data_IF_418117602069
#
_entry.id   IF_418117602069
#
_cell.length_a   1.000
_cell.length_b   1.000
_cell.length_c   1.000
_cell.angle_alpha   90.00
_cell.angle_beta   90.00
_cell.angle_gamma   90.00
#
_symmetry.space_group_name_H-M   'P 1'
#
loop_
_entity.id
_entity.type
_entity.pdbx_description
1 polymer ?
#
# COMPACT_ATOMS: atom_id res chain seq x y z
N UNK A 1 20.23 20.84 -21.27
CA UNK A 1 18.55 20.80 -20.55
C UNK A 1 18.96 21.20 -19.21
N UNK A 2 18.76 22.55 -18.82
CA UNK A 2 18.70 22.76 -17.38
C UNK A 2 17.73 22.50 -17.06
N UNK A 3 18.11 21.73 -15.40
CA UNK A 3 17.81 21.04 -14.52
C UNK A 3 17.90 22.56 -13.27
N UNK A 4 17.13 23.15 -13.41
CA UNK A 4 17.15 23.97 -11.85
C UNK A 4 16.04 23.75 -11.00
N UNK A 5 16.31 24.02 -9.91
CA UNK A 5 15.60 23.63 -8.88
C UNK A 5 14.00 24.60 -8.85
N UNK A 6 13.07 24.80 -9.83
CA UNK A 6 12.16 25.73 -9.77
C UNK A 6 11.15 25.22 -10.16
N UNK A 7 11.00 23.82 -10.01
CA UNK A 7 10.00 22.81 -10.26
C UNK A 7 9.71 22.56 -12.19
N UNK A 8 8.56 22.08 -12.13
CA UNK A 8 8.47 21.86 -13.90
C UNK A 8 6.46 22.66 -13.77
N UNK A 9 6.71 23.62 -15.10
CA UNK A 9 5.63 24.17 -15.09
C UNK A 9 4.28 22.70 -15.61
N UNK A 10 3.32 23.31 -15.31
CA UNK A 10 2.84 22.26 -15.99
C UNK A 10 0.75 22.87 -16.04
N UNK A 11 0.52 22.90 -17.54
CA UNK A 11 -0.67 23.13 -17.79
C UNK A 11 -1.79 22.32 -17.05
N UNK A 12 -2.80 22.83 -16.96
CA UNK A 12 -4.06 22.55 -15.84
C UNK A 12 -4.81 21.95 -17.22
N UNK A 13 -5.85 20.87 -17.19
CA UNK A 13 -6.94 20.29 -17.89
C UNK A 13 -8.11 21.13 -17.68
N UNK A 14 -8.79 21.44 -18.55
CA UNK A 14 -10.04 22.09 -18.65
C UNK A 14 -11.00 22.06 -17.37
N UNK A 15 -11.09 20.82 -16.51
CA UNK A 15 -11.87 20.27 -15.45
C UNK A 15 -10.49 20.64 -14.12
N UNK A 16 -9.58 21.51 -14.54
CA UNK A 16 -8.43 21.58 -13.04
C UNK A 16 -7.77 20.45 -12.93
N UNK A 17 -7.40 19.57 -13.51
CA UNK A 17 -6.34 18.47 -13.43
C UNK A 17 -5.17 18.53 -13.91
N UNK A 18 -4.10 18.39 -12.68
CA UNK A 18 -2.65 18.57 -13.17
C UNK A 18 -2.12 17.09 -12.90
N UNK A 19 -1.39 17.23 -14.13
CA UNK A 19 -0.85 15.80 -14.18
C UNK A 19 0.66 15.82 -13.47
N UNK A 20 0.88 15.21 -12.73
CA UNK A 20 2.64 14.89 -11.73
C UNK A 20 3.36 14.06 -12.28
N UNK A 21 4.76 14.70 -13.14
CA UNK A 21 5.24 14.29 -13.54
C UNK A 21 5.74 13.42 -13.35
N UNK A 22 6.34 11.98 -14.23
CA UNK A 22 6.72 10.81 -13.85
C UNK A 22 8.13 10.67 -12.61
N UNK A 23 8.71 11.48 -12.70
CA UNK A 23 10.02 11.44 -12.22
C UNK A 23 9.77 11.55 -10.76
N UNK A 24 8.72 12.86 -10.69
CA UNK A 24 8.15 13.12 -9.08
C UNK A 24 7.02 12.20 -8.32
N UNK A 25 6.23 10.95 -9.41
CA UNK A 25 5.67 9.97 -8.89
C UNK A 25 6.46 8.96 -8.45
N UNK A 26 7.18 8.55 -9.56
CA UNK A 26 8.11 7.51 -8.38
C UNK A 26 8.81 7.88 -7.95
N UNK A 27 9.79 9.14 -7.40
CA UNK A 27 10.20 9.27 -5.55
C UNK A 27 9.40 9.48 -4.60
N UNK A 28 7.95 9.98 -5.27
CA UNK A 28 6.88 9.49 -3.90
C UNK A 28 5.89 8.52 -3.62
N UNK A 29 6.71 7.76 -4.48
CA UNK A 29 5.86 6.39 -4.07
C UNK A 29 4.02 6.28 -4.84
N UNK A 30 3.70 7.07 -6.15
CA UNK A 30 2.38 7.68 -6.44
C UNK A 30 2.35 7.09 -7.73
N UNK A 31 1.28 5.80 -7.34
CA UNK A 31 1.29 4.94 -8.03
C UNK A 31 -0.20 4.81 -9.23
N UNK A 32 -0.68 4.52 -10.34
CA UNK A 32 -2.02 4.82 -10.86
C UNK A 32 -2.69 4.04 -9.94
N UNK A 33 -3.60 5.05 -9.78
CA UNK A 33 -4.82 4.37 -8.42
C UNK A 33 -5.06 4.62 -7.53
N UNK A 34 -3.37 5.39 -6.94
CA UNK A 34 -3.10 5.67 -5.20
C UNK A 34 -4.02 6.66 -5.24
N UNK A 35 -4.34 7.11 -3.81
CA UNK A 35 -4.94 8.36 -3.29
C UNK A 35 -4.13 9.59 -3.14
N UNK A 36 -4.28 10.51 -2.74
CA UNK A 36 -3.32 11.63 -2.08
C UNK A 36 -4.09 12.53 -1.46
N UNK A 37 -3.67 12.76 -0.59
CA UNK A 37 -4.07 14.43 0.49
C UNK A 37 -3.54 15.54 -0.47
N UNK A 38 -4.45 16.21 -0.96
CA UNK A 38 -4.05 17.60 -1.16
C UNK A 38 -4.78 18.75 -0.11
N UNK A 39 -3.75 19.35 0.69
CA UNK A 39 -3.90 20.56 1.32
C UNK A 39 -3.11 21.31 1.05
N UNK A 40 -3.64 22.56 1.95
CA UNK A 40 -2.53 24.17 1.81
C UNK A 40 -1.18 24.16 3.21
N UNK A 41 -0.24 24.44 3.26
CA UNK A 41 0.98 24.67 4.55
C UNK A 41 0.60 25.81 5.09
N UNK A 42 1.53 25.90 5.83
CA UNK A 42 1.12 27.37 6.60
C UNK A 42 2.02 28.78 5.75
N UNK A 43 2.97 28.14 4.50
CA UNK A 43 3.41 29.15 3.62
C UNK A 43 2.39 29.55 2.66
N UNK A 44 0.94 28.63 2.56
CA UNK A 44 0.32 28.80 1.52
C UNK A 44 1.08 28.17 0.17
N UNK A 45 1.61 26.77 0.48
CA UNK A 45 1.75 26.10 -0.90
C UNK A 45 0.75 25.18 -0.80
N UNK A 46 0.68 24.39 -1.88
CA UNK A 46 -0.23 23.25 -2.61
C UNK A 46 0.48 22.02 -1.83
N UNK A 47 0.29 20.92 -0.94
CA UNK A 47 1.07 19.92 -0.84
C UNK A 47 0.24 18.85 -1.20
N UNK A 48 0.93 18.02 -2.00
CA UNK A 48 0.28 17.04 -2.45
C UNK A 48 1.50 15.53 -1.85
N UNK A 49 0.43 14.97 -0.89
CA UNK A 49 1.11 13.67 0.20
C UNK A 49 0.06 12.50 -0.54
N UNK A 50 1.13 11.26 -0.54
CA UNK A 50 0.38 9.99 -1.07
C UNK A 50 -0.33 9.58 -0.01
N UNK A 51 -1.06 8.72 0.28
CA UNK A 51 -1.89 8.43 1.26
C UNK A 51 -1.76 6.54 1.57
N UNK A 52 -1.34 5.93 2.19
CA UNK A 52 -1.23 4.89 2.52
C UNK A 52 -2.63 3.85 2.19
N UNK A 53 -2.34 3.10 1.63
CA UNK A 53 -3.55 1.96 1.24
C UNK A 53 -3.46 1.24 2.34
N UNK A 54 -4.45 0.35 2.60
CA UNK A 54 -5.00 -0.66 3.94
C UNK A 54 -3.98 -2.09 3.13
N UNK A 55 -3.62 -2.18 1.97
CA UNK A 55 -2.97 -3.24 1.31
C UNK A 55 -1.54 -2.88 2.48
N UNK A 56 -0.98 -1.39 2.25
CA UNK A 56 0.06 -1.07 2.46
C UNK A 56 0.91 -2.24 3.60
N UNK A 57 -0.38 -1.90 4.62
CA UNK A 57 -0.62 -1.98 6.24
C UNK A 57 0.08 -3.86 6.09
N UNK A 58 -0.52 -4.61 5.11
CA UNK A 58 -0.76 -6.33 5.40
C UNK A 58 0.99 -6.61 6.09
N UNK A 59 0.68 -7.44 7.51
CA UNK A 59 1.37 -7.74 7.94
C UNK A 59 2.15 -6.78 8.81
N UNK A 60 1.77 -5.42 8.75
CA UNK A 60 2.35 -4.88 10.13
C UNK A 60 1.72 -4.92 11.33
N UNK A 61 0.99 -5.56 11.44
CA UNK A 61 0.64 -6.28 12.54
C UNK A 61 0.68 -7.95 12.75
N UNK A 62 2.44 -7.86 13.20
CA UNK A 62 2.56 -9.80 13.77
C UNK A 62 2.65 -9.14 14.81
N UNK A 63 1.55 -10.19 15.90
CA UNK A 63 1.95 -10.59 16.79
C UNK A 63 2.98 -12.26 16.41
N UNK A 64 4.42 -12.10 17.30
CA UNK A 64 5.28 -13.08 17.17
C UNK A 64 5.36 -14.49 16.46
N UNK A 65 4.02 -15.04 16.95
CA UNK A 65 3.20 -16.11 16.12
C UNK A 65 2.70 -16.17 14.80
N UNK A 66 3.19 -16.80 13.95
CA UNK A 66 2.87 -16.49 12.19
C UNK A 66 1.69 -17.43 12.51
N UNK A 67 0.03 -16.88 12.09
CA UNK A 67 -0.80 -17.45 12.31
C UNK A 67 -0.98 -18.76 11.22
N UNK A 68 0.26 -18.77 10.28
CA UNK A 68 0.21 -19.74 9.14
C UNK A 68 0.76 -21.17 10.31
N UNK A 69 0.92 -21.00 11.64
CA UNK A 69 1.85 -22.22 12.45
C UNK A 69 0.72 -22.78 13.19
N UNK A 70 0.34 -21.51 14.02
CA UNK A 70 -1.22 -22.06 14.75
C UNK A 70 -2.18 -23.20 14.26
N UNK A 71 -2.59 -22.83 12.32
CA UNK A 71 -3.34 -23.52 11.43
C UNK A 71 -2.37 -24.95 11.06
N UNK A 72 -1.46 -24.69 10.98
CA UNK A 72 -0.96 -25.84 11.08
C UNK A 72 -0.53 -27.06 11.60
N UNK A 73 -0.84 -26.72 13.34
CA UNK A 73 -1.34 -27.50 14.62
C UNK A 73 -2.30 -28.56 14.30
N UNK A 74 -3.51 -27.30 13.85
CA UNK A 74 -4.82 -27.69 13.77
C UNK A 74 -5.31 -29.02 12.76
N UNK A 75 -4.71 -28.68 11.44
CA UNK A 75 -4.51 -29.19 10.59
C UNK A 75 -3.77 -30.54 10.68
N UNK A 76 -2.61 -31.18 11.57
CA UNK A 76 -2.22 -32.03 11.52
C UNK A 76 -3.35 -33.10 13.07
N UNK A 77 -3.29 -32.51 13.99
CA UNK A 77 -4.76 -32.85 14.88
C UNK A 77 -5.82 -33.61 14.07
N UNK A 78 -6.68 -32.57 13.09
CA UNK A 78 -7.27 -32.68 12.20
C UNK A 78 -7.46 -34.18 11.23
N UNK A 79 -6.03 -34.08 10.54
CA UNK A 79 -5.47 -35.61 10.06
C UNK A 79 -5.83 -36.31 11.13
N UNK A 80 -4.62 -36.47 11.90
CA UNK A 80 -5.10 -37.94 12.79
C UNK A 80 -6.10 -38.41 13.12
N UNK A 81 -7.14 -37.38 13.54
CA UNK A 81 -8.52 -37.98 13.83
C UNK A 81 -9.34 -38.37 12.58
N UNK A 82 -9.02 -38.16 11.40
CA UNK A 82 -9.55 -38.36 10.35
C UNK A 82 -8.95 -40.17 9.49
N UNK A 83 -7.26 -40.33 10.56
CA UNK A 83 -6.92 -41.39 10.05
C UNK A 83 -7.40 -42.28 11.04
N UNK A 84 -7.86 -42.28 12.26
CA UNK A 84 -7.98 -43.00 13.13
C UNK A 84 -9.36 -43.18 12.76
N UNK A 85 -10.31 -42.82 12.20
CA UNK A 85 -11.88 -43.12 11.66
C UNK A 85 -12.06 -43.81 11.32
N UNK A 86 -10.80 -43.45 9.83
CA UNK A 86 -11.14 -44.54 8.59
C UNK A 86 -10.20 -45.97 9.23
N UNK A 87 -9.82 -46.16 10.37
CA UNK A 87 -9.21 -47.26 10.33
C UNK A 87 -9.93 -48.58 11.33
N UNK A 88 -11.30 -47.55 11.69
CA UNK A 88 -11.66 -48.43 12.92
C UNK A 88 -13.38 -48.57 12.13
N UNK A 89 -13.34 -48.66 10.82
CA UNK A 89 -14.02 -48.80 10.07
C UNK A 89 -13.60 -50.07 8.95
#
# INVERSE_FOLDING_TARGET
>A
MSTTDEGRIVNLSQKGQATIPKELREKHGIEPGSRVRIHENEQGEIVVEPLPSLQDFRGAATTAECGTAILREERKADKERSQRLERDN
#
